data_IF_084691302569
#
_entry.id   IF_084691302569
#
_cell.length_a   1.000
_cell.length_b   1.000
_cell.length_c   1.000
_cell.angle_alpha   90.00
_cell.angle_beta   90.00
_cell.angle_gamma   90.00
#
_symmetry.space_group_name_H-M   'P 1'
#
loop_
_entity.id
_entity.type
_entity.pdbx_description
1 polymer ?
#
# COMPACT_ATOMS: atom_id res chain seq x y z
N UNK A 1 -0.55 115.51 -6.44
CA UNK A 1 0.23 114.57 -5.79
C UNK A 1 -0.73 113.41 -5.50
N UNK A 2 -0.54 112.09 -6.27
CA UNK A 2 -1.78 111.08 -6.15
C UNK A 2 -0.94 109.82 -5.47
N UNK A 3 -1.83 109.76 -4.25
CA UNK A 3 -1.53 108.66 -3.10
C UNK A 3 -1.95 107.56 -4.15
N UNK A 4 -1.28 106.35 -4.29
CA UNK A 4 -1.40 104.91 -4.80
C UNK A 4 -1.49 103.88 -3.47
N UNK A 5 -2.77 103.25 -3.29
CA UNK A 5 -3.82 102.38 -2.29
C UNK A 5 -2.94 101.28 -2.46
N UNK A 6 -2.00 100.37 -1.86
CA UNK A 6 -1.26 99.16 -2.04
C UNK A 6 -3.05 98.42 -1.25
N UNK A 7 -3.36 97.80 -1.57
CA UNK A 7 -4.26 96.72 -1.78
C UNK A 7 -3.78 95.11 -1.08
N UNK A 8 -3.38 94.40 0.08
CA UNK A 8 -2.83 93.81 0.12
C UNK A 8 -3.66 92.17 0.13
N UNK A 9 -3.69 91.25 -0.61
CA UNK A 9 -4.87 90.47 -0.26
C UNK A 9 -3.75 89.33 0.15
N UNK A 10 -4.62 88.88 1.39
CA UNK A 10 -3.85 87.68 1.79
C UNK A 10 -4.95 86.50 1.47
N UNK A 11 -3.95 85.37 0.34
CA UNK A 11 -4.64 84.20 0.96
C UNK A 11 -4.32 83.35 1.43
N UNK A 12 -5.68 82.40 1.87
CA UNK A 12 -5.58 81.30 2.69
C UNK A 12 -4.70 80.26 2.45
N UNK A 13 -3.62 80.02 3.23
CA UNK A 13 -3.19 78.65 2.52
C UNK A 13 -3.88 77.43 3.48
N UNK A 14 -4.68 76.49 2.40
CA UNK A 14 -5.06 74.99 3.12
C UNK A 14 -4.05 74.21 3.11
N UNK A 15 -3.71 73.97 4.06
CA UNK A 15 -2.77 72.51 4.75
C UNK A 15 -3.81 71.29 4.38
N UNK A 16 -3.56 70.74 3.26
CA UNK A 16 -4.17 69.58 3.11
C UNK A 16 -3.08 68.11 3.86
N UNK A 17 -3.83 67.82 4.67
CA UNK A 17 -3.19 66.79 5.70
C UNK A 17 -3.58 65.42 5.08
N UNK A 18 -2.16 64.98 4.22
CA UNK A 18 -2.24 63.71 3.90
C UNK A 18 -2.70 62.36 4.86
N UNK A 19 -3.55 62.19 5.46
CA UNK A 19 -3.56 60.59 5.83
C UNK A 19 -3.21 59.54 5.52
N UNK A 20 -2.26 59.21 4.99
CA UNK A 20 -1.44 58.11 4.87
C UNK A 20 -2.41 57.07 5.07
N UNK A 21 -3.15 56.22 4.88
CA UNK A 21 -3.92 55.04 5.23
C UNK A 21 -2.93 53.98 4.43
N UNK A 22 -1.43 53.65 5.96
CA UNK A 22 -1.04 52.53 5.39
C UNK A 22 -2.12 51.42 5.51
N UNK A 23 -2.86 50.64 4.60
CA UNK A 23 -3.48 49.50 4.25
C UNK A 23 -1.56 48.35 4.57
N UNK A 24 -2.14 48.41 5.85
CA UNK A 24 -0.88 46.75 6.18
C UNK A 24 -1.52 45.83 5.51
N UNK A 25 -1.47 45.51 4.20
CA UNK A 25 -1.43 44.26 3.42
C UNK A 25 -0.53 42.64 4.49
N UNK A 26 -1.26 42.76 5.29
CA UNK A 26 -1.47 40.90 5.39
C UNK A 26 -0.86 39.94 4.54
N UNK A 27 0.15 40.07 4.32
CA UNK A 27 0.71 39.07 3.30
C UNK A 27 0.38 38.17 4.64
N UNK A 28 -0.93 37.09 4.62
CA UNK A 28 -1.01 36.05 5.37
C UNK A 28 -0.32 34.74 4.07
N UNK A 29 1.07 34.74 4.54
CA UNK A 29 1.57 33.70 4.03
C UNK A 29 1.17 32.56 4.87
N UNK A 30 0.08 32.14 4.83
CA UNK A 30 -0.27 30.94 5.30
C UNK A 30 1.26 29.80 5.08
N UNK A 31 2.17 29.65 6.18
CA UNK A 31 2.55 28.55 6.44
C UNK A 31 2.30 27.09 5.53
N UNK A 32 2.61 27.21 4.60
CA UNK A 32 1.66 25.45 3.94
C UNK A 32 2.77 24.07 4.59
N UNK A 33 1.72 23.69 5.47
CA UNK A 33 2.13 22.26 6.03
C UNK A 33 2.67 21.59 5.07
N UNK A 34 3.58 20.98 5.17
CA UNK A 34 4.67 19.84 4.23
C UNK A 34 4.52 18.86 5.11
N UNK A 35 3.88 17.54 4.61
CA UNK A 35 4.37 16.71 5.30
C UNK A 35 4.90 15.21 4.60
N UNK A 36 6.32 14.45 4.83
CA UNK A 36 6.70 13.29 3.98
C UNK A 36 6.34 12.56 4.62
N UNK A 37 5.28 11.37 4.02
CA UNK A 37 4.63 10.58 3.93
C UNK A 37 5.75 9.12 3.43
N UNK A 38 5.83 7.91 3.96
CA UNK A 38 6.15 6.93 3.13
C UNK A 38 5.59 5.57 3.03
N UNK A 39 5.18 5.17 2.20
CA UNK A 39 4.15 3.80 1.67
C UNK A 39 5.14 2.56 1.90
N UNK A 40 5.02 1.37 2.42
CA UNK A 40 5.75 0.27 2.45
C UNK A 40 4.79 -0.86 1.85
N UNK A 41 5.48 -1.49 0.99
CA UNK A 41 4.62 -2.72 -0.09
C UNK A 41 5.41 -3.99 0.15
N UNK A 42 4.65 -5.14 0.75
CA UNK A 42 5.27 -6.36 -0.03
C UNK A 42 3.62 -7.10 -0.10
N UNK A 43 4.10 -7.76 -1.70
CA UNK A 43 3.50 -8.84 -2.32
C UNK A 43 3.76 -10.07 -2.50
N UNK A 44 2.89 -11.35 -2.71
CA UNK A 44 3.31 -12.28 -3.19
C UNK A 44 4.20 -12.95 -2.22
N UNK A 45 3.49 -12.95 -0.98
CA UNK A 45 5.11 -13.04 -0.21
C UNK A 45 4.92 -15.40 -0.10
N UNK A 46 3.75 -15.69 -0.34
CA UNK A 46 3.43 -17.29 -0.68
C UNK A 46 4.43 -18.04 0.29
N UNK A 47 4.16 -17.87 1.46
CA UNK A 47 5.10 -18.41 2.66
C UNK A 47 6.17 -18.72 2.90
N UNK A 48 7.47 -17.56 1.77
CA UNK A 48 8.70 -17.56 2.16
C UNK A 48 9.35 -16.90 3.24
N UNK A 49 8.74 -17.15 4.36
CA UNK A 49 8.84 -16.56 5.33
C UNK A 49 10.64 -16.71 6.12
N UNK A 50 11.22 -17.33 5.41
CA UNK A 50 13.04 -18.13 5.54
C UNK A 50 13.39 -17.70 4.13
N UNK A 51 14.72 -17.52 4.12
CA UNK A 51 15.51 -17.80 2.72
C UNK A 51 16.07 -18.87 2.68
N UNK A 52 14.88 -19.84 2.41
CA UNK A 52 15.36 -21.05 2.00
C UNK A 52 14.70 -21.85 1.23
N UNK A 53 15.13 -22.52 -0.08
CA UNK A 53 14.23 -23.06 -1.32
C UNK A 53 13.95 -24.00 -0.55
N UNK A 54 12.84 -25.08 -0.23
CA UNK A 54 12.76 -26.34 0.19
C UNK A 54 12.69 -27.16 -1.01
N UNK A 55 12.36 -26.38 -2.22
CA UNK A 55 12.71 -27.67 -3.27
C UNK A 55 14.33 -28.15 -3.34
N UNK A 56 14.82 -27.41 -3.36
CA UNK A 56 16.58 -27.37 -3.99
C UNK A 56 17.03 -27.80 -1.97
N UNK A 57 16.63 -27.75 -1.13
CA UNK A 57 16.69 -27.69 0.31
C UNK A 57 18.00 -27.10 0.62
N UNK A 58 18.46 -25.67 0.25
CA UNK A 58 19.54 -25.05 0.10
C UNK A 58 18.92 -23.47 0.44
N UNK A 59 19.82 -23.24 1.40
CA UNK A 59 19.69 -21.00 1.70
C UNK A 59 19.36 -20.57 0.16
N UNK A 60 18.60 -19.54 0.05
CA UNK A 60 18.35 -19.09 -1.01
C UNK A 60 18.04 -17.38 -0.89
N UNK A 61 19.09 -16.76 -0.95
CA UNK A 61 19.35 -15.13 -0.06
C UNK A 61 18.49 -14.21 -1.19
N UNK A 62 17.67 -14.78 -2.17
CA UNK A 62 16.98 -13.87 -3.16
C UNK A 62 15.53 -14.07 -3.03
N UNK A 63 15.00 -14.79 -2.05
CA UNK A 63 13.77 -15.02 -1.12
C UNK A 63 14.13 -14.24 0.32
N UNK A 64 12.68 -14.31 1.03
CA UNK A 64 12.48 -14.73 2.25
C UNK A 64 11.88 -13.33 2.95
N UNK A 65 10.96 -13.41 3.93
CA UNK A 65 10.41 -11.95 4.32
C UNK A 65 11.30 -11.69 5.39
N UNK A 66 12.29 -12.61 6.20
CA UNK A 66 13.14 -11.97 7.03
C UNK A 66 14.22 -11.27 6.52
N UNK A 67 14.16 -11.53 5.08
CA UNK A 67 15.57 -10.81 4.83
C UNK A 67 14.54 -9.40 4.53
N UNK A 68 13.28 -8.99 4.24
CA UNK A 68 12.74 -8.07 3.71
C UNK A 68 12.35 -6.97 4.95
N UNK A 69 12.43 -7.78 5.73
CA UNK A 69 11.99 -7.06 7.15
C UNK A 69 13.13 -6.34 7.75
N UNK A 70 14.62 -6.61 7.18
CA UNK A 70 15.61 -5.89 7.87
C UNK A 70 15.16 -4.04 6.70
N UNK A 71 15.16 -4.67 5.27
CA UNK A 71 14.35 -3.09 4.24
C UNK A 71 13.00 -2.88 5.10
N UNK A 72 12.52 -2.85 5.75
CA UNK A 72 11.58 -2.08 6.42
C UNK A 72 11.79 -1.59 7.59
N UNK A 73 12.35 -2.23 8.52
CA UNK A 73 13.27 -1.74 9.47
C UNK A 73 14.19 0.07 9.03
N UNK A 74 15.00 -0.41 7.75
CA UNK A 74 15.52 0.59 7.47
C UNK A 74 15.07 1.65 7.34
N UNK A 75 13.85 1.11 6.21
CA UNK A 75 13.05 2.45 5.74
C UNK A 75 12.65 3.23 6.75
N UNK A 76 11.69 2.37 8.00
CA UNK A 76 11.34 2.77 8.92
C UNK A 76 12.06 4.06 9.66
N UNK A 77 13.40 3.76 10.13
CA UNK A 77 14.31 5.05 10.43
C UNK A 77 14.79 5.64 9.30
N UNK A 78 14.58 6.07 8.06
CA UNK A 78 14.58 6.79 7.29
C UNK A 78 13.68 7.97 7.20
N UNK A 79 12.22 7.27 7.23
CA UNK A 79 11.32 8.27 7.56
C UNK A 79 10.28 8.15 8.89
N UNK A 80 9.76 9.64 9.47
CA UNK A 80 9.11 9.26 10.47
C UNK A 80 7.39 9.03 10.37
N UNK A 81 6.47 9.39 9.47
CA UNK A 81 5.34 8.60 8.50
C UNK A 81 6.07 7.53 7.82
N UNK A 82 5.78 6.39 8.03
CA UNK A 82 5.56 5.05 7.61
C UNK A 82 4.09 4.20 7.97
N UNK A 83 3.77 4.09 6.66
CA UNK A 83 2.75 2.78 6.50
C UNK A 83 2.95 1.33 6.12
N UNK A 84 2.77 0.09 6.13
CA UNK A 84 3.02 -1.26 5.81
C UNK A 84 2.16 -1.92 5.20
N UNK A 85 1.55 -2.17 3.80
CA UNK A 85 1.08 -2.65 3.56
C UNK A 85 1.41 -3.85 3.09
N UNK A 86 0.37 -5.10 2.49
CA UNK A 86 0.73 -6.36 2.12
C UNK A 86 -0.51 -6.37 0.89
N UNK A 87 -0.50 -6.60 0.17
CA UNK A 87 -0.95 -6.91 -1.42
C UNK A 87 -1.53 -8.43 -1.94
N UNK A 88 -1.42 -9.21 -0.96
CA UNK A 88 -1.72 -10.59 -0.63
C UNK A 88 -1.57 -11.72 -1.29
N UNK A 89 -1.37 -13.01 -1.51
CA UNK A 89 -0.97 -14.00 -1.34
C UNK A 89 -0.04 -14.75 -0.38
N UNK A 90 -0.33 -14.64 0.34
CA UNK A 90 0.55 -15.00 1.68
C UNK A 90 0.52 -16.26 1.88
N UNK A 91 -0.55 -17.59 1.60
CA UNK A 91 -0.53 -18.72 2.28
C UNK A 91 -0.27 -19.64 1.31
N UNK A 92 -0.06 -19.83 0.28
CA UNK A 92 -0.02 -20.67 -0.36
C UNK A 92 0.91 -20.51 -1.50
N UNK A 93 2.30 -20.84 -2.26
CA UNK A 93 3.42 -21.00 -3.22
C UNK A 93 4.44 -21.77 -2.72
N UNK A 94 5.12 -21.98 -1.91
CA UNK A 94 5.96 -23.12 -1.52
C UNK A 94 5.75 -24.07 -0.37
N UNK A 95 6.50 -25.03 -0.47
CA UNK A 95 6.25 -26.09 0.53
C UNK A 95 6.01 -26.23 1.52
N UNK A 96 6.81 -25.56 2.57
CA UNK A 96 5.71 -24.85 3.47
C UNK A 96 4.52 -24.79 3.88
N UNK A 97 4.10 -23.73 3.25
CA UNK A 97 2.56 -23.51 2.75
C UNK A 97 1.86 -24.56 2.48
N UNK A 98 2.20 -25.89 1.84
CA UNK A 98 1.65 -26.98 1.59
C UNK A 98 1.72 -27.72 2.86
N UNK A 99 2.70 -27.95 3.56
CA UNK A 99 3.19 -28.51 4.58
C UNK A 99 1.92 -28.03 6.04
N UNK A 100 2.03 -26.54 6.13
CA UNK A 100 0.78 -25.98 7.10
C UNK A 100 -0.75 -26.58 6.82
N UNK A 101 -0.81 -26.27 5.80
CA UNK A 101 -2.45 -26.33 5.67
C UNK A 101 -2.99 -27.74 5.43
N UNK A 102 -1.79 -28.77 4.51
CA UNK A 102 -2.91 -30.70 4.33
C UNK A 102 -2.15 -31.56 5.49
N UNK A 103 -0.63 -31.40 5.66
CA UNK A 103 0.17 -31.89 7.07
C UNK A 103 -0.16 -32.09 8.10
N UNK A 104 0.54 -30.96 8.38
CA UNK A 104 0.87 -30.36 9.97
C UNK A 104 -0.80 -29.86 10.71
N UNK A 105 -1.14 -29.20 9.85
CA UNK A 105 -2.60 -28.63 10.22
C UNK A 105 -2.32 -26.87 10.92
N UNK A 106 -3.39 -26.26 11.56
CA UNK A 106 -3.18 -25.34 12.17
C UNK A 106 -3.86 -26.07 13.62
N UNK A 107 -2.49 -25.84 14.61
CA UNK A 107 -2.60 -25.94 16.00
C UNK A 107 -3.77 -25.28 16.71
N UNK A 108 -4.11 -25.73 17.63
CA UNK A 108 -5.50 -24.55 18.31
C UNK A 108 -4.73 -23.30 19.08
N UNK A 109 -5.23 -22.53 19.06
CA UNK A 109 -4.85 -21.63 19.63
C UNK A 109 -3.67 -20.92 19.13
N UNK A 110 -2.79 -21.52 18.30
CA UNK A 110 -1.78 -21.00 17.35
C UNK A 110 -1.92 -19.91 16.20
N UNK A 111 -1.25 -18.94 16.23
CA UNK A 111 -1.39 -17.98 14.73
C UNK A 111 -0.78 -18.89 13.97
N UNK A 112 -1.32 -18.58 12.35
CA UNK A 112 -0.43 -18.78 11.26
C UNK A 112 1.32 -18.29 11.11
N UNK A 113 2.27 -18.86 10.96
CA UNK A 113 3.41 -17.89 10.93
C UNK A 113 3.28 -17.03 10.48
N UNK A 114 2.56 -16.72 8.72
CA UNK A 114 2.80 -15.83 8.11
C UNK A 114 2.36 -14.79 9.13
N UNK A 115 0.48 -14.64 9.58
CA UNK A 115 0.04 -13.75 10.32
C UNK A 115 0.61 -13.47 11.29
N UNK A 116 1.87 -13.94 12.18
CA UNK A 116 2.69 -14.02 13.31
C UNK A 116 3.94 -13.05 12.65
N UNK A 117 4.68 -13.12 11.59
CA UNK A 117 5.52 -12.23 11.31
C UNK A 117 4.89 -11.16 10.55
N UNK A 118 3.46 -10.71 10.27
CA UNK A 118 2.89 -10.02 9.45
C UNK A 118 2.73 -9.13 11.30
N UNK A 119 2.42 -9.07 12.22
CA UNK A 119 1.91 -8.78 13.62
C UNK A 119 3.16 -8.15 14.04
N UNK A 120 4.28 -9.01 14.10
CA UNK A 120 5.23 -8.37 14.76
C UNK A 120 6.49 -7.39 13.75
N UNK A 121 5.98 -7.24 12.51
CA UNK A 121 6.38 -6.21 11.49
C UNK A 121 5.28 -5.10 11.47
N UNK A 122 4.48 -5.24 12.00
CA UNK A 122 2.86 -4.16 12.66
C UNK A 122 2.66 -3.71 11.13
N UNK A 123 1.89 -5.08 10.19
CA UNK A 123 1.17 -4.37 9.12
C UNK A 123 0.09 -3.17 9.29
N UNK A 124 0.14 -2.55 8.51
CA UNK A 124 -0.99 -1.46 8.80
C UNK A 124 -2.67 -1.92 8.37
N UNK A 125 -2.34 -2.70 7.08
CA UNK A 125 -3.84 -3.53 6.86
C UNK A 125 -3.06 -4.23 5.49
N UNK A 126 -4.14 -5.58 5.29
CA UNK A 126 -3.82 -6.67 3.99
C UNK A 126 -4.69 -6.66 2.83
N UNK A 127 -4.51 -7.27 1.55
CA UNK A 127 -5.28 -7.65 1.13
C UNK A 127 -4.99 -9.10 1.23
N UNK A 128 -6.57 -9.30 0.35
CA UNK A 128 -6.99 -11.34 0.09
C UNK A 128 -6.53 -10.95 -1.33
N UNK A 129 -5.43 -11.84 -1.55
CA UNK A 129 -5.17 -13.01 -2.90
C UNK A 129 -5.96 -13.69 -3.70
N UNK A 130 -5.74 -14.36 -5.01
CA UNK A 130 -6.26 -15.46 -5.08
C UNK A 130 -5.37 -16.58 -4.64
N UNK A 131 -4.53 -16.68 -4.11
CA UNK A 131 -4.25 -17.97 -3.41
C UNK A 131 -4.20 -18.06 -1.44
N UNK A 132 -5.19 -17.36 -1.18
CA UNK A 132 -5.99 -17.55 -0.03
C UNK A 132 -6.72 -18.44 -0.17
N UNK A 133 -7.62 -18.69 -1.04
CA UNK A 133 -8.81 -19.84 -1.60
C UNK A 133 -8.39 -20.69 -2.02
N UNK A 134 -7.15 -21.47 -2.00
CA UNK A 134 -6.60 -22.50 -2.45
C UNK A 134 -6.96 -23.68 -1.18
N UNK A 135 -6.97 -23.77 -0.09
CA UNK A 135 -6.85 -24.29 0.82
C UNK A 135 -8.48 -24.27 1.28
N UNK A 136 -9.45 -23.53 1.15
CA UNK A 136 -10.82 -23.66 1.27
C UNK A 136 -10.70 -22.55 1.82
N UNK A 137 -12.68 -21.97 2.36
CA UNK A 137 -12.37 -20.70 3.36
C UNK A 137 -12.43 -21.37 4.88
N UNK A 138 -12.49 -22.21 5.03
CA UNK A 138 -12.93 -22.92 6.42
C UNK A 138 -11.36 -22.79 7.03
N UNK A 139 -10.69 -23.46 6.13
CA UNK A 139 -8.74 -23.07 6.53
C UNK A 139 -8.41 -21.52 6.28
N UNK A 140 -9.18 -20.48 5.23
CA UNK A 140 -8.67 -19.54 5.31
C UNK A 140 -9.22 -18.56 6.89
N UNK A 141 -10.75 -19.20 6.70
CA UNK A 141 -11.08 -18.27 8.10
C UNK A 141 -10.31 -18.58 9.56
N UNK A 142 -9.74 -19.65 9.41
CA UNK A 142 -8.99 -20.22 10.65
C UNK A 142 -7.91 -19.70 10.85
N UNK A 143 -7.10 -19.81 9.61
CA UNK A 143 -5.91 -18.75 9.61
C UNK A 143 -5.70 -17.43 9.47
N UNK A 144 -6.51 -16.62 9.61
CA UNK A 144 -7.23 -15.14 9.52
C UNK A 144 -7.02 -15.01 11.37
N UNK A 145 -7.40 -15.57 11.87
CA UNK A 145 -7.90 -15.44 13.21
C UNK A 145 -6.95 -15.29 14.03
N UNK A 146 -5.36 -15.57 13.67
CA UNK A 146 -4.45 -14.56 14.81
C UNK A 146 -3.94 -13.13 13.73
N UNK A 147 -4.58 -12.35 12.80
CA UNK A 147 -4.03 -11.63 12.07
C UNK A 147 -4.75 -10.32 13.07
N UNK A 148 -3.80 -9.11 13.20
CA UNK A 148 -4.21 -8.10 14.56
C UNK A 148 -4.52 -6.93 13.25
N UNK A 149 -3.81 -6.51 12.31
CA UNK A 149 -4.61 -5.58 11.50
C UNK A 149 -5.93 -6.22 10.58
N UNK A 150 -6.16 -4.76 9.84
CA UNK A 150 -7.33 -5.11 9.18
C UNK A 150 -6.95 -6.27 7.99
N UNK A 151 -7.78 -6.84 7.61
CA UNK A 151 -7.51 -7.96 6.43
C UNK A 151 -8.69 -7.59 5.12
N UNK A 152 -8.35 -7.09 4.56
CA UNK A 152 -9.42 -6.69 3.18
C UNK A 152 -10.05 -7.48 1.80
N UNK A 153 -10.78 -7.26 1.82
CA UNK A 153 -11.23 -7.76 0.01
C UNK A 153 -12.48 -7.14 -0.03
N UNK A 154 -13.07 -6.19 -1.36
CA UNK A 154 -14.19 -5.55 -1.18
C UNK A 154 -14.60 -6.00 -2.47
N UNK A 155 -13.99 -6.65 -3.54
CA UNK A 155 -15.13 -7.23 -4.60
C UNK A 155 -15.10 -9.29 -4.68
N UNK A 156 -15.16 -9.84 -3.45
CA UNK A 156 -15.51 -11.55 -3.04
C UNK A 156 -16.66 -11.21 -2.06
N UNK A 157 -17.79 -11.86 -2.46
CA UNK A 157 -19.16 -11.59 -1.99
C UNK A 157 -19.74 -12.69 -1.83
N UNK A 158 -20.38 -13.02 -0.50
CA UNK A 158 -21.81 -13.91 0.10
C UNK A 158 -22.31 -14.35 -1.01
N UNK A 159 -22.71 -15.54 -1.47
CA UNK A 159 -24.14 -15.62 -2.32
C UNK A 159 -25.19 -16.04 -1.93
N UNK A 160 -25.29 -16.24 -0.25
CA UNK A 160 -26.00 -16.00 0.65
C UNK A 160 -26.92 -14.77 1.21
N UNK A 161 -25.74 -13.97 1.79
CA UNK A 161 -26.48 -12.93 1.89
C UNK A 161 -26.23 -11.59 0.80
N UNK A 162 -25.64 -11.65 -0.24
CA UNK A 162 -25.35 -10.81 -1.38
C UNK A 162 -24.44 -9.46 -0.62
N UNK A 163 -23.94 -9.57 0.00
CA UNK A 163 -22.96 -8.92 0.77
C UNK A 163 -21.13 -9.23 0.64
N UNK A 164 -20.26 -7.99 1.19
CA UNK A 164 -18.91 -8.76 0.62
C UNK A 164 -18.56 -9.57 2.20
N UNK A 165 -17.97 -11.04 1.69
CA UNK A 165 -17.52 -11.83 2.60
C UNK A 165 -16.63 -11.30 3.15
N UNK A 166 -15.82 -10.40 3.33
CA UNK A 166 -14.50 -9.73 4.07
C UNK A 166 -14.95 -8.52 4.26
N UNK A 167 -13.88 -7.52 4.74
CA UNK A 167 -14.14 -6.28 4.96
C UNK A 167 -13.69 -5.50 3.89
N UNK A 168 -14.62 -4.68 3.26
CA UNK A 168 -14.21 -4.11 1.83
C UNK A 168 -13.30 -3.07 1.93
N UNK A 169 -13.17 -2.35 2.98
CA UNK A 169 -12.35 -1.64 3.18
C UNK A 169 -11.65 -0.89 4.94
N UNK A 170 -11.30 -0.30 4.69
CA UNK A 170 -10.75 -0.18 6.21
C UNK A 170 -10.58 1.80 6.35
N UNK A 171 -10.98 2.29 7.57
CA UNK A 171 -10.43 4.10 7.23
C UNK A 171 -9.35 3.85 8.75
N UNK A 172 -8.01 4.28 8.10
CA UNK A 172 -6.74 4.38 8.89
C UNK A 172 -6.98 6.09 9.65
N UNK A 173 -7.02 6.10 11.25
CA UNK A 173 -6.54 7.78 11.63
C UNK A 173 -4.99 7.01 12.26
N UNK A 174 -3.99 8.13 11.43
CA UNK A 174 -3.04 8.33 11.31
C UNK A 174 -2.40 9.33 12.05
N UNK A 175 -1.46 9.63 13.67
CA UNK A 175 -0.80 10.84 13.84
C UNK A 175 0.53 10.82 13.06
N UNK A 176 0.48 11.92 11.93
CA UNK A 176 1.86 12.09 11.38
C UNK A 176 2.57 13.31 12.04
N UNK A 177 3.58 13.57 11.76
CA UNK A 177 4.48 15.07 11.79
C UNK A 177 5.01 15.36 10.87
N UNK A 178 4.69 17.03 10.32
CA UNK A 178 5.30 17.29 9.63
C UNK A 178 6.89 18.00 9.38
N UNK A 179 7.55 18.85 8.60
CA UNK A 179 8.87 18.79 8.74
C UNK A 179 9.56 20.18 9.94
N UNK A 180 8.71 20.64 10.66
CA UNK A 180 8.79 21.45 11.79
C UNK A 180 8.69 20.11 13.15
N UNK A 181 8.13 18.95 13.02
CA UNK A 181 7.68 18.04 14.29
C UNK A 181 6.71 17.99 14.97
N UNK A 182 5.42 19.17 14.46
CA UNK A 182 3.88 19.50 14.49
C UNK A 182 3.58 18.12 13.96
N UNK A 183 2.50 17.29 15.31
CA UNK A 183 1.71 16.61 14.93
C UNK A 183 0.18 17.11 14.39
N UNK A 184 -0.32 15.86 13.00
CA UNK A 184 -1.04 15.98 12.40
C UNK A 184 -2.28 15.01 12.30
N UNK A 185 -3.76 14.92 11.99
CA UNK A 185 -3.95 13.63 12.07
C UNK A 185 -4.31 13.28 10.06
N UNK A 186 -4.12 12.17 10.02
CA UNK A 186 -4.37 11.51 8.47
C UNK A 186 -5.49 11.00 8.56
N UNK A 187 -6.28 11.13 7.87
CA UNK A 187 -7.41 9.89 7.64
C UNK A 187 -7.07 9.04 6.28
N UNK A 188 -6.65 8.23 5.88
CA UNK A 188 -6.04 6.76 5.39
C UNK A 188 -7.25 5.66 4.61
N UNK A 189 -8.38 5.78 3.91
CA UNK A 189 -8.98 5.02 3.40
C UNK A 189 -8.09 4.27 2.70
N UNK A 190 -8.54 2.57 2.86
CA UNK A 190 -7.48 0.91 2.56
C UNK A 190 -8.96 0.46 1.80
N UNK A 191 -8.77 0.02 0.60
CA UNK A 191 -9.99 -0.46 -0.18
C UNK A 191 -8.93 -1.96 -0.86
N UNK A 192 -9.13 -2.84 -0.85
CA UNK A 192 -8.40 -4.01 -1.71
C UNK A 192 -9.15 -5.07 -2.71
N UNK A 193 -8.50 -5.21 -3.82
CA UNK A 193 -9.43 -5.74 -5.02
C UNK A 193 -8.83 -6.84 -5.04
N UNK A 194 -9.04 -7.77 -6.09
CA UNK A 194 -8.60 -9.48 -6.57
C UNK A 194 -9.44 -9.30 -7.81
N UNK A 195 -8.76 -10.36 -8.79
CA UNK A 195 -9.09 -10.63 -10.29
C UNK A 195 -10.21 -11.67 -9.91
N UNK A 196 -11.35 -11.57 -10.44
CA UNK A 196 -12.71 -12.34 -10.98
C UNK A 196 -12.21 -13.42 -11.20
N UNK A 197 -11.30 -14.25 -11.58
CA UNK A 197 -10.76 -15.52 -11.84
C UNK A 197 -10.43 -16.35 -10.76
N UNK A 198 -10.46 -16.12 -9.66
CA UNK A 198 -10.61 -16.65 -8.83
C UNK A 198 -11.87 -17.68 -8.51
N UNK A 199 -13.17 -17.51 -9.41
CA UNK A 199 -14.41 -18.17 -9.10
C UNK A 199 -14.26 -19.49 -10.28
N UNK A 200 -13.21 -19.50 -11.44
CA UNK A 200 -12.67 -20.72 -12.13
C UNK A 200 -11.22 -21.40 -11.23
N UNK A 201 -10.55 -20.47 -10.91
CA UNK A 201 -9.50 -21.04 -10.08
C UNK A 201 -9.83 -21.75 -9.55
N UNK A 202 -10.46 -21.98 -8.19
CA UNK A 202 -10.54 -22.22 -7.38
C UNK A 202 -12.11 -22.98 -7.17
N UNK A 203 -12.63 -23.14 -8.33
CA UNK A 203 -13.82 -23.53 -8.36
C UNK A 203 -14.66 -24.61 -7.26
N UNK A 204 -13.65 -25.66 -6.95
CA UNK A 204 -13.83 -26.48 -6.47
C UNK A 204 -14.37 -26.07 -4.54
N UNK A 205 -13.77 -25.23 -4.36
CA UNK A 205 -13.33 -24.58 -2.95
C UNK A 205 -14.42 -23.86 -2.67
N UNK A 206 -14.80 -22.43 -3.55
CA UNK A 206 -15.97 -21.33 -3.62
C UNK A 206 -17.57 -21.59 -4.24
N UNK A 207 -17.69 -22.33 -4.98
CA UNK A 207 -18.73 -22.58 -6.21
C UNK A 207 -20.14 -22.80 -5.26
N UNK A 208 -21.11 -21.99 -5.05
CA UNK A 208 -22.49 -22.14 -4.28
C UNK A 208 -22.24 -21.13 -2.79
N UNK A 209 -20.68 -20.32 -2.72
CA UNK A 209 -20.37 -20.20 -1.28
C UNK A 209 -20.22 -18.46 -1.41
N UNK A 210 -19.20 -17.96 -2.39
CA UNK A 210 -19.11 -16.68 -2.74
C UNK A 210 -19.28 -16.39 -4.41
N UNK A 211 -18.43 -15.64 -4.68
CA UNK A 211 -18.87 -15.08 -6.25
C UNK A 211 -18.07 -13.35 -5.74
N UNK A 212 -16.94 -13.47 -7.29
CA UNK A 212 -16.31 -11.85 -6.98
C UNK A 212 -17.24 -11.09 -8.24
N UNK A 213 -17.24 -10.04 -7.92
CA UNK A 213 -17.73 -8.76 -8.82
C UNK A 213 -16.45 -8.62 -9.98
N UNK A 214 -16.20 -7.58 -10.67
CA UNK A 214 -15.13 -6.81 -11.45
C UNK A 214 -14.86 -5.97 -10.98
N UNK A 215 -13.45 -5.90 -10.70
CA UNK A 215 -12.47 -4.64 -9.53
C UNK A 215 -12.49 -3.36 -9.79
N UNK A 216 -12.69 -2.58 -11.18
CA UNK A 216 -13.10 -1.47 -11.78
C UNK A 216 -14.32 -0.85 -11.07
N UNK A 217 -15.70 -1.90 -11.35
CA UNK A 217 -17.14 -1.57 -10.87
C UNK A 217 -16.96 -1.18 -9.23
N UNK A 218 -16.38 -2.44 -9.31
CA UNK A 218 -16.44 -2.26 -7.08
C UNK A 218 -15.32 -1.16 -6.51
N UNK A 219 -14.33 -0.93 -7.02
CA UNK A 219 -13.52 0.29 -6.72
C UNK A 219 -14.63 1.58 -6.85
N UNK A 220 -15.46 1.76 -8.28
CA UNK A 220 -16.18 2.68 -8.43
C UNK A 220 -17.20 2.98 -7.58
N UNK A 221 -18.20 1.84 -6.90
CA UNK A 221 -19.06 1.38 -6.04
C UNK A 221 -18.27 2.10 -4.42
N UNK A 222 -17.27 1.46 -3.79
CA UNK A 222 -16.90 1.80 -2.50
C UNK A 222 -16.06 3.04 -2.19
N UNK A 223 -15.37 3.58 -3.72
CA UNK A 223 -14.06 4.54 -3.06
C UNK A 223 -15.03 6.02 -3.30
N UNK A 224 -16.31 6.33 -3.66
CA UNK A 224 -16.67 7.65 -3.00
C UNK A 224 -17.39 7.37 -1.59
N UNK A 225 -17.93 5.91 -0.90
CA UNK A 225 -17.88 5.76 0.01
C UNK A 225 -16.65 6.61 1.02
N UNK A 226 -15.97 5.68 0.75
CA UNK A 226 -14.79 5.76 1.66
C UNK A 226 -14.61 7.29 1.74
N UNK A 227 -14.36 7.94 0.22
CA UNK A 227 -14.10 9.92 0.66
C UNK A 227 -15.39 10.15 1.32
N UNK A 228 -17.03 9.68 1.52
CA UNK A 228 -17.62 10.12 2.09
C UNK A 228 -17.57 10.48 3.51
N UNK A 229 -16.91 8.82 4.20
CA UNK A 229 -16.41 8.90 5.47
C UNK A 229 -15.21 9.67 5.85
N UNK A 230 -15.24 10.73 4.60
CA UNK A 230 -13.70 11.45 5.40
C UNK A 230 -12.20 11.15 4.85
N UNK A 231 -12.30 9.96 4.19
CA UNK A 231 -10.73 9.78 3.67
C UNK A 231 -9.86 10.75 3.37
N UNK A 232 -9.30 11.44 3.70
CA UNK A 232 -8.26 12.31 2.79
C UNK A 232 -7.65 11.82 1.56
N UNK A 233 -6.85 10.71 1.85
CA UNK A 233 -6.24 10.23 1.08
C UNK A 233 -6.49 8.01 1.06
N UNK A 234 -6.74 8.43 -0.47
CA UNK A 234 -7.54 6.82 -0.75
C UNK A 234 -6.46 6.40 -1.32
N UNK A 235 -6.03 4.83 -0.81
CA UNK A 235 -4.75 3.09 -1.20
C UNK A 235 -5.61 2.20 -1.83
N UNK A 236 -5.36 1.74 -2.95
CA UNK A 236 -6.35 0.10 -3.35
C UNK A 236 -4.57 -0.47 -3.29
N UNK A 237 -5.08 -1.77 -2.41
CA UNK A 237 -4.17 -2.69 -2.15
C UNK A 237 -4.85 -3.53 -3.66
N UNK A 238 -4.35 -3.72 -4.83
CA UNK A 238 -4.89 -3.76 -5.75
C UNK A 238 -3.97 -5.37 -5.87
N UNK A 239 -4.64 -6.11 -5.72
CA UNK A 239 -3.68 -7.96 -6.09
C UNK A 239 -4.25 -7.78 -7.35
N UNK A 240 -3.57 -7.50 -8.66
CA UNK A 240 -3.75 -7.83 -9.94
C UNK A 240 -2.26 -7.48 -10.68
N UNK A 241 -1.87 -7.67 -11.82
CA UNK A 241 -1.40 -6.85 -12.54
C UNK A 241 -1.36 -5.85 -13.27
N UNK A 242 -0.24 -5.45 -13.97
CA UNK A 242 -0.38 -3.92 -14.82
C UNK A 242 -0.71 -4.41 -16.22
N UNK A 243 -1.60 -3.73 -17.11
CA UNK A 243 -1.70 -4.23 -17.82
C UNK A 243 -3.06 -2.89 -18.67
N UNK A 244 -2.77 -2.54 -20.38
CA UNK A 244 -3.52 -1.21 -20.84
C UNK A 244 -3.80 -1.99 -21.88
N UNK A 245 -4.30 -3.69 -21.96
CA UNK A 245 -4.97 -4.17 -22.65
C UNK A 245 -7.00 -3.64 -22.40
N UNK A 246 -7.47 -4.05 -24.00
CA UNK A 246 -9.14 -3.25 -23.15
C UNK A 246 -9.32 -4.48 -22.52
N UNK A 247 -10.47 -3.19 -21.88
CA UNK A 247 -10.95 -3.47 -20.02
C UNK A 247 -12.15 -4.17 -20.36
N UNK A 248 -12.60 -5.45 -19.57
CA UNK A 248 -13.45 -6.33 -19.70
C UNK A 248 -13.67 -6.48 -18.16
N UNK A 249 -15.05 -6.94 -17.97
CA UNK A 249 -15.60 -7.32 -16.55
C UNK A 249 -14.47 -8.09 -15.98
N UNK A 250 -13.94 -9.04 -16.77
CA UNK A 250 -12.73 -9.83 -16.02
C UNK A 250 -11.86 -9.98 -16.32
N UNK A 251 -11.12 -8.51 -16.75
CA UNK A 251 -9.70 -8.29 -16.85
C UNK A 251 -8.98 -8.76 -15.65
N UNK A 252 -7.84 -9.00 -15.74
CA UNK A 252 -6.81 -9.84 -14.98
C UNK A 252 -6.14 -9.19 -13.88
N UNK A 253 -5.41 -7.94 -15.11
CA UNK A 253 -4.13 -7.15 -14.77
C UNK A 253 -5.22 -5.68 -15.15
N UNK A 254 -5.63 -5.03 -13.73
CA UNK A 254 -6.23 -4.04 -13.89
C UNK A 254 -5.86 -2.81 -13.28
N UNK A 255 -4.70 -2.53 -12.74
CA UNK A 255 -3.71 -1.69 -12.38
C UNK A 255 -4.36 -0.56 -13.23
N UNK A 256 -3.99 -0.47 -14.48
CA UNK A 256 -3.76 0.49 -15.13
C UNK A 256 -5.11 1.37 -15.32
N UNK A 257 -6.08 0.21 -15.02
CA UNK A 257 -7.81 1.38 -15.12
C UNK A 257 -8.29 1.61 -13.88
N UNK A 258 -7.60 1.15 -12.59
CA UNK A 258 -7.52 1.33 -11.23
C UNK A 258 -7.23 2.70 -11.00
N UNK A 259 -5.96 2.88 -11.37
CA UNK A 259 -5.28 4.35 -11.99
C UNK A 259 -5.97 5.54 -12.39
N UNK A 260 -7.38 4.94 -12.95
CA UNK A 260 -8.22 6.30 -13.65
C UNK A 260 -8.89 6.64 -13.14
N UNK A 261 -9.56 5.69 -11.86
CA UNK A 261 -10.41 6.53 -10.70
C UNK A 261 -10.09 7.78 -10.23
N UNK A 262 -11.08 8.71 -9.99
CA UNK A 262 -10.08 10.15 -9.59
C UNK A 262 -9.53 9.91 -8.34
N UNK A 263 -10.65 9.29 -7.33
CA UNK A 263 -10.53 9.43 -5.48
C UNK A 263 -8.85 8.28 -5.21
N UNK A 264 -8.41 7.67 -6.31
CA UNK A 264 -7.76 6.25 -5.36
C UNK A 264 -6.70 7.65 -6.00
N UNK A 265 -5.63 7.61 -4.74
CA UNK A 265 -4.67 8.07 -4.55
C UNK A 265 -3.35 7.45 -4.95
N UNK A 266 -2.97 6.04 -4.51
CA UNK A 266 -1.94 5.45 -4.56
C UNK A 266 -2.50 3.97 -4.76
N UNK A 267 -2.26 3.53 -5.66
CA UNK A 267 -2.42 2.14 -6.00
C UNK A 267 -0.68 0.86 -4.99
N UNK A 268 -0.81 0.18 -4.62
CA UNK A 268 0.03 -1.21 -4.28
C UNK A 268 -0.67 -2.43 -5.39
N UNK A 269 0.71 -2.77 -5.90
CA UNK A 269 -0.11 -4.03 -6.92
C UNK A 269 0.75 -5.23 -6.95
N UNK A 270 0.02 -6.36 -7.64
CA UNK A 270 0.35 -7.49 -7.23
C UNK A 270 0.38 -8.11 -8.05
N UNK A 271 0.28 -10.11 -8.10
CA UNK A 271 -0.48 -10.95 -8.35
C UNK A 271 0.29 -11.05 -9.20
N UNK A 272 1.21 -10.23 -10.50
CA UNK A 272 1.73 -11.12 -11.81
C UNK A 272 3.93 -11.05 -11.53
N UNK A 273 3.91 -10.80 -10.14
CA UNK A 273 5.75 -11.17 -9.75
C UNK A 273 6.44 -10.20 -9.96
N UNK A 274 5.69 -9.24 -11.28
CA UNK A 274 6.82 -8.36 -11.90
C UNK A 274 7.13 -7.10 -10.78
N UNK A 275 8.05 -6.42 -11.12
CA UNK A 275 8.40 -4.62 -10.38
C UNK A 275 8.27 -3.97 -11.37
N UNK A 276 7.13 -3.15 -10.62
CA UNK A 276 7.04 -1.56 -10.75
C UNK A 276 7.69 -0.57 -9.85
N UNK A 277 8.25 0.81 -10.54
CA UNK A 277 8.58 0.68 -12.12
C UNK A 277 9.61 -0.01 -11.98
N UNK A 278 9.29 -0.53 -13.38
CA UNK A 278 10.41 -1.79 -14.20
C UNK A 278 10.49 -1.61 -15.84
N UNK A 279 11.68 -1.54 -16.38
CA UNK A 279 12.11 -1.60 -18.09
C UNK A 279 10.73 -2.62 -18.62
N UNK A 280 10.10 -3.67 -18.08
CA UNK A 280 8.89 -4.19 -18.87
C UNK A 280 7.86 -3.48 -19.68
N UNK A 281 7.80 -2.14 -18.57
CA UNK A 281 6.48 -1.08 -18.94
C UNK A 281 7.15 -0.14 -19.29
N UNK A 282 8.23 0.02 -20.19
CA UNK A 282 8.23 1.02 -20.97
C UNK A 282 7.60 1.73 -21.90
N UNK A 283 6.72 0.68 -22.66
CA UNK A 283 5.64 1.39 -23.43
C UNK A 283 4.22 1.40 -22.95
N UNK A 284 3.98 1.03 -21.25
CA UNK A 284 2.66 0.85 -20.97
C UNK A 284 2.31 2.99 -21.75
N UNK A 285 1.13 2.72 -21.73
CA UNK A 285 0.55 4.14 -21.80
C UNK A 285 0.63 5.31 -20.53
N UNK A 286 0.83 6.40 -20.33
CA UNK A 286 0.57 7.31 -20.06
C UNK A 286 1.65 7.33 -18.19
N UNK A 287 2.26 6.36 -18.79
CA UNK A 287 3.49 5.95 -17.42
C UNK A 287 4.98 6.70 -17.60
N UNK A 288 5.09 7.12 -16.28
CA UNK A 288 6.65 7.55 -15.95
C UNK A 288 7.21 6.97 -15.32
N UNK A 289 8.21 5.82 -15.85
CA UNK A 289 9.07 4.95 -14.89
C UNK A 289 9.97 5.91 -13.88
N UNK A 290 10.56 6.85 -14.18
CA UNK A 290 11.37 7.82 -13.39
C UNK A 290 10.66 7.94 -11.59
N UNK A 291 9.51 8.81 -11.97
CA UNK A 291 8.41 8.83 -10.92
C UNK A 291 8.03 7.84 -10.53
N UNK A 292 7.62 6.46 -11.15
CA UNK A 292 6.40 5.24 -11.00
C UNK A 292 5.30 5.69 -10.95
N UNK A 293 4.71 6.00 -11.82
CA UNK A 293 3.32 6.73 -11.80
C UNK A 293 2.83 5.96 -13.06
N UNK A 294 1.48 5.52 -12.95
CA UNK A 294 0.75 5.36 -14.21
C UNK A 294 -0.41 6.23 -14.04
N UNK A 295 -1.28 7.34 -15.12
CA UNK A 295 -2.19 8.39 -15.10
C UNK A 295 -1.69 9.01 -14.54
N UNK A 296 -0.63 9.38 -13.95
CA UNK A 296 -0.36 10.43 -12.89
C UNK A 296 -0.56 10.21 -11.37
N UNK A 297 -0.47 8.97 -10.82
CA UNK A 297 -0.74 8.08 -9.60
C UNK A 297 0.68 7.20 -9.06
N UNK A 298 0.90 7.21 -8.41
CA UNK A 298 2.58 6.57 -7.70
C UNK A 298 1.76 4.99 -7.83
N UNK A 299 2.61 4.22 -7.98
CA UNK A 299 2.29 2.53 -8.51
C UNK A 299 3.58 2.10 -7.48
N UNK A 300 3.23 1.35 -7.06
CA UNK A 300 4.57 0.35 -7.00
C UNK A 300 3.98 -1.21 -7.03
N UNK A 301 5.35 -2.54 -7.32
CA UNK A 301 5.05 -3.35 -7.29
C UNK A 301 6.47 -4.25 -7.23
N UNK A 302 5.91 -5.50 -6.06
CA UNK A 302 7.62 -5.56 -5.14
C UNK A 302 7.76 -6.88 -5.79
N UNK A 303 7.46 -7.72 -6.72
CA UNK A 303 7.55 -8.89 -7.27
C UNK A 303 7.00 -9.73 -6.65
N UNK A 304 7.51 -10.66 -5.66
CA UNK A 304 7.26 -12.06 -4.89
C UNK A 304 8.32 -12.31 -4.43
N UNK A 305 8.25 -13.51 -2.94
CA UNK A 305 8.65 -14.14 -2.23
C UNK A 305 9.27 -13.42 -1.18
N UNK A 306 8.93 -11.91 -0.82
CA UNK A 306 9.54 -11.19 -0.07
C UNK A 306 11.09 -11.00 -0.92
N UNK A 307 11.46 -10.85 -2.01
CA UNK A 307 12.29 -10.61 -3.09
C UNK A 307 12.59 -8.90 -2.51
N UNK A 308 12.00 -8.42 -2.46
CA UNK A 308 11.80 -7.13 -2.62
C UNK A 308 10.98 -6.23 -1.30
N UNK A 309 11.36 -5.03 -1.54
CA UNK A 309 10.41 -3.66 -0.78
C UNK A 309 9.99 -2.74 -1.95
N UNK A 310 8.67 -2.89 -1.43
CA UNK A 310 8.23 -1.43 -2.65
C UNK A 310 7.96 -0.09 -1.83
N UNK A 311 8.22 1.03 -2.03
CA UNK A 311 8.26 2.22 -1.67
C UNK A 311 7.82 3.66 -2.10
N UNK A 312 6.73 3.98 -1.96
CA UNK A 312 6.24 5.50 -2.33
C UNK A 312 6.42 6.25 -1.33
N UNK A 313 6.99 7.69 -1.37
CA UNK A 313 7.34 8.15 -0.71
C UNK A 313 6.54 9.56 -1.31
N UNK A 314 5.94 10.14 -0.78
CA UNK A 314 4.95 10.96 -1.00
C UNK A 314 4.99 12.45 0.25
N UNK A 315 4.63 13.17 -0.89
CA UNK A 315 4.71 14.74 -0.17
C UNK A 315 3.64 15.32 -0.22
N UNK A 316 3.01 15.69 0.90
CA UNK A 316 1.84 15.88 1.51
C UNK A 316 1.58 17.90 1.98
N UNK A 317 1.17 18.28 1.39
CA UNK A 317 0.55 19.54 1.58
C UNK A 317 -0.87 19.73 2.17
N UNK A 318 -1.10 20.09 3.32
CA UNK A 318 -2.56 21.01 4.12
C UNK A 318 -2.24 22.26 4.02
N UNK A 319 -3.81 22.33 2.84
CA UNK A 319 -4.48 23.80 2.77
C UNK A 319 -5.68 23.74 2.82
N UNK A 320 -6.33 24.89 3.21
CA UNK A 320 -7.86 25.06 4.11
C UNK A 320 -8.84 23.55 3.89
N UNK A 321 -7.79 23.15 5.05
CA UNK A 321 -8.61 21.63 5.66
C UNK A 321 -8.47 20.51 5.08
N UNK A 322 -7.65 20.09 3.92
CA UNK A 322 -7.53 19.05 2.73
C UNK A 322 -6.12 18.88 2.95
N UNK A 323 -6.07 17.51 2.89
CA UNK A 323 -4.65 17.04 2.35
C UNK A 323 -4.37 16.94 0.76
N UNK A 324 -3.71 17.27 0.05
CA UNK A 324 -3.30 16.90 -0.97
C UNK A 324 -1.69 16.37 -1.34
N UNK A 325 -1.24 15.11 -2.23
CA UNK A 325 0.06 14.95 -2.57
C UNK A 325 0.50 16.17 -3.67
N UNK A 326 1.75 16.38 -3.76
CA UNK A 326 2.50 17.73 -3.75
C UNK A 326 3.61 16.88 -4.53
N UNK A 327 3.90 15.93 -4.67
CA UNK A 327 5.34 15.11 -4.90
C UNK A 327 5.16 14.05 -4.89
N UNK A 328 5.75 12.80 -5.16
CA UNK A 328 5.50 11.19 -5.34
C UNK A 328 6.57 10.96 -6.07
N UNK A 329 7.21 9.76 -5.59
CA UNK A 329 8.14 8.86 -5.81
C UNK A 329 7.74 6.94 -5.31
N UNK A 330 7.71 6.51 -6.58
CA UNK A 330 7.38 4.74 -6.38
C UNK A 330 9.21 4.19 -6.75
N UNK A 331 9.57 3.09 -6.06
CA UNK A 331 10.55 2.61 -6.40
C UNK A 331 10.95 1.16 -5.29
N UNK A 332 11.84 0.04 -5.57
CA UNK A 332 11.57 -0.96 -5.14
C UNK A 332 12.98 -1.09 -4.26
N UNK A 333 13.49 -1.66 -3.46
CA UNK A 333 14.69 -2.61 -2.76
C UNK A 333 14.73 -3.86 -3.06
N UNK A 334 15.91 -4.20 -3.57
CA UNK A 334 15.82 -5.69 -3.38
C UNK A 334 17.05 -6.35 -2.37
N UNK A 335 16.82 -7.20 -1.86
CA UNK A 335 17.30 -7.96 -0.85
C UNK A 335 18.36 -8.66 -1.10
N UNK A 336 18.59 -8.80 -2.77
CA UNK A 336 19.89 -9.84 -3.23
C UNK A 336 20.36 -8.89 -4.75
N UNK A 337 21.88 -8.67 -4.82
CA UNK A 337 22.12 -8.34 -6.29
C UNK A 337 21.52 -9.96 -7.38
N UNK A 338 21.93 -9.36 -8.99
CA UNK A 338 21.64 -10.38 -10.16
C UNK A 338 22.44 -11.78 -9.50
N UNK A 339 23.49 -11.81 -8.84
CA UNK A 339 24.31 -12.97 -8.82
C UNK A 339 23.41 -13.68 -7.35
N UNK A 340 22.58 -13.55 -6.50
CA UNK A 340 22.15 -13.85 -5.54
C UNK A 340 22.73 -13.73 -4.27
N UNK A 341 23.78 -12.53 -4.00
CA UNK A 341 24.38 -12.08 -3.16
C UNK A 341 23.60 -11.04 -2.15
N UNK A 342 23.86 -11.72 -1.15
CA UNK A 342 23.11 -10.97 0.04
C UNK A 342 22.90 -9.58 0.13
N UNK A 343 22.36 -8.39 0.15
CA UNK A 343 22.59 -7.20 0.17
C UNK A 343 22.15 -6.46 1.35
N UNK A 344 21.34 -7.28 2.57
CA UNK A 344 20.78 -7.63 3.79
C UNK A 344 21.31 -8.56 4.65
N UNK A 345 21.31 -8.24 6.32
CA UNK A 345 20.73 -9.24 6.66
C UNK A 345 19.93 -9.75 7.60
N UNK A 346 19.53 -10.95 7.69
CA UNK A 346 18.52 -11.57 8.30
C UNK A 346 17.92 -11.23 9.43
N UNK A 347 17.06 -10.55 9.86
CA UNK A 347 16.14 -10.18 11.15
C UNK A 347 16.06 -11.34 11.63
N UNK A 348 16.62 -11.50 12.66
CA UNK A 348 16.80 -12.34 13.81
C UNK A 348 15.85 -12.56 14.96
N UNK A 349 15.22 -11.37 14.92
CA UNK A 349 13.68 -11.57 15.64
C UNK A 349 12.78 -12.31 15.04
N UNK A 350 12.33 -12.00 13.78
CA UNK A 350 11.46 -12.37 12.84
C UNK A 350 11.70 -13.67 12.62
N UNK A 351 12.82 -14.19 12.40
CA UNK A 351 13.42 -15.49 12.07
C UNK A 351 13.06 -16.31 13.30
N UNK A 352 13.19 -16.15 14.35
CA UNK A 352 12.89 -16.90 15.78
C UNK A 352 11.72 -16.92 16.10
N UNK A 353 10.78 -16.04 15.39
CA UNK A 353 9.12 -16.55 15.13
C UNK A 353 8.54 -17.61 14.59
N UNK A 354 9.70 -17.77 13.19
CA UNK A 354 8.91 -18.61 12.20
C UNK A 354 9.92 -19.86 12.37
N UNK A 355 11.00 -19.95 12.63
CA UNK A 355 11.66 -21.14 12.93
C UNK A 355 11.37 -22.31 13.05
N UNK A 356 10.27 -22.43 14.14
CA UNK A 356 9.61 -23.94 14.45
C UNK A 356 9.12 -24.90 13.21
N UNK A 357 8.28 -23.89 12.16
CA UNK A 357 8.08 -24.64 10.97
C UNK A 357 8.54 -24.80 10.03
N UNK A 358 9.82 -24.04 10.51
CA UNK A 358 10.88 -24.07 8.81
C UNK A 358 11.95 -25.23 9.54
N UNK A 359 11.98 -25.40 10.75
CA UNK A 359 12.50 -26.69 11.06
C UNK A 359 11.98 -28.21 10.96
N UNK A 360 10.52 -28.18 11.50
CA UNK A 360 9.72 -28.95 11.33
C UNK A 360 9.36 -29.41 9.38
N UNK A 361 9.39 -28.53 8.82
CA UNK A 361 9.44 -28.75 7.59
C UNK A 361 10.96 -29.38 6.42
N UNK A 362 11.57 -28.81 7.24
CA UNK A 362 13.07 -29.19 7.18
C UNK A 362 12.91 -30.88 7.13
N UNK A 363 12.76 -30.74 8.34
CA UNK A 363 12.77 -32.88 8.83
C UNK A 363 11.88 -33.31 8.36
N UNK A 364 10.62 -32.69 7.96
CA UNK A 364 9.60 -33.46 7.05
C UNK A 364 10.45 -33.96 5.86
N UNK A 365 11.10 -33.10 4.90
CA UNK A 365 11.83 -33.21 3.96
C UNK A 365 12.42 -34.27 3.56
N UNK A 366 13.56 -34.52 4.84
CA UNK A 366 14.34 -35.47 5.19
C UNK A 366 13.91 -36.66 5.00
N UNK A 367 12.45 -36.80 6.31
CA UNK A 367 11.96 -37.96 6.32
C UNK A 367 11.61 -38.43 5.03
N UNK A 368 11.37 -37.29 4.24
CA UNK A 368 10.68 -38.27 2.75
C UNK A 368 11.79 -38.67 1.76
N UNK A 369 12.72 -38.49 2.24
CA UNK A 369 14.61 -39.10 1.46
C UNK A 369 14.86 -37.63 0.02
N UNK A 370 14.66 -36.88 0.55
CA UNK A 370 14.19 -35.31 -0.47
C UNK A 370 15.46 -34.58 -0.08
#
# INVERSE_FOLDING_TARGET
>A
MKRRIIILLSLPIIFFTYTSNTFAAETGITSQTLVDLRILETTDIHADLINYDYYQTKVDNRIGLVKTSTLIREARKESKNTLLFDDGDHLKGNPLGEYLARIRGMHKGKTHPVYRAFNYLKYDAIAIGNHEFNYGLDFLKTALKGAKMPVLNANVFSVKTNKPYFKPYTILKRKIVDQSGKPHELKIGVIALMPTHIMKWDKANLEGKVFAKPMVETAKEFVPIIKAEGADIIIALAHTGISSEPYQDDTENAVYYLTQIPEIDVVLAGHSHSVFPGPVYKNLPNTNLETGEINGKPVVMAAAFGSRLGIIDLKLSHRNGKWQIVAQKSYTKSIADENGKSLVKTDKGLYRLVKEEHEEMVDFIKKLGL
#
